data_IF_761904168188
#
_entry.id   IF_761904168188
#
_cell.length_a   1.000
_cell.length_b   1.000
_cell.length_c   1.000
_cell.angle_alpha   90.00
_cell.angle_beta   90.00
_cell.angle_gamma   90.00
#
_symmetry.space_group_name_H-M   'P 1'
#
loop_
_entity.id
_entity.type
_entity.pdbx_description
1 polymer ?
#
# COMPACT_ATOMS: atom_id res chain seq x y z
N UNK A 1 -5.94 -18.28 10.91
CA UNK A 1 -5.74 -17.19 10.89
C UNK A 1 -7.01 -16.36 10.62
N UNK A 2 -7.62 -15.36 10.78
CA UNK A 2 -8.69 -14.61 10.02
C UNK A 2 -7.66 -13.27 9.49
N UNK A 3 -8.74 -12.32 8.94
CA UNK A 3 -7.85 -11.18 8.51
C UNK A 3 -7.33 -10.12 9.48
N UNK A 4 -8.25 -10.10 10.42
CA UNK A 4 -8.27 -9.24 11.62
C UNK A 4 -7.04 -9.68 12.31
N UNK A 5 -7.09 -11.15 12.70
CA UNK A 5 -6.46 -11.96 13.80
C UNK A 5 -4.61 -11.62 12.91
N UNK A 6 -4.28 -12.10 11.84
CA UNK A 6 -3.55 -11.72 11.04
C UNK A 6 -2.93 -9.89 10.79
N UNK A 7 -3.82 -9.18 10.88
CA UNK A 7 -3.66 -7.59 11.31
C UNK A 7 -3.04 -7.09 12.93
N UNK A 8 -3.82 -8.25 13.44
CA UNK A 8 -3.67 -7.51 15.47
C UNK A 8 -1.79 -8.59 15.37
N UNK A 9 -1.68 -9.65 14.80
CA UNK A 9 -0.23 -10.47 14.82
C UNK A 9 0.52 -9.61 13.87
N UNK A 10 0.41 -8.82 12.68
CA UNK A 10 1.05 -7.63 12.44
C UNK A 10 1.78 -6.12 12.24
N UNK A 11 0.84 -5.97 12.96
CA UNK A 11 0.77 -4.49 13.76
C UNK A 11 2.33 -4.45 14.68
N UNK A 12 2.24 -5.37 15.89
CA UNK A 12 3.26 -4.99 16.37
C UNK A 12 4.86 -5.22 15.85
N UNK A 13 4.75 -6.35 15.27
CA UNK A 13 6.28 -6.48 14.12
C UNK A 13 6.74 -5.22 13.14
N UNK A 14 5.52 -4.47 13.07
CA UNK A 14 5.71 -3.22 11.75
C UNK A 14 6.05 -2.35 13.03
N UNK A 15 5.83 -2.28 14.35
CA UNK A 15 5.93 -1.07 15.18
C UNK A 15 7.51 -1.67 15.60
N UNK A 16 7.67 -2.28 15.77
CA UNK A 16 9.33 -2.68 16.02
C UNK A 16 10.49 -2.61 14.89
N UNK A 17 10.09 -3.02 13.68
CA UNK A 17 10.62 -2.81 12.38
C UNK A 17 10.78 -1.43 11.58
N UNK A 18 10.04 -0.72 12.08
CA UNK A 18 9.76 0.95 11.54
C UNK A 18 10.17 2.12 13.10
N UNK A 19 10.38 1.23 14.25
CA UNK A 19 11.15 2.05 14.41
C UNK A 19 10.95 3.27 15.10
N UNK A 20 11.45 4.42 14.68
CA UNK A 20 10.84 6.05 14.88
C UNK A 20 9.80 6.03 14.32
N UNK A 21 9.19 5.37 13.32
CA UNK A 21 8.00 5.78 12.67
C UNK A 21 6.69 5.82 13.42
N UNK A 22 5.57 6.08 13.30
CA UNK A 22 4.37 5.69 14.13
C UNK A 22 3.44 5.38 13.01
N UNK A 23 2.87 3.84 13.56
CA UNK A 23 2.06 2.87 12.92
C UNK A 23 0.81 2.39 13.57
N UNK A 24 -0.26 2.84 13.03
CA UNK A 24 -1.86 2.50 13.54
C UNK A 24 -2.55 1.34 12.91
N UNK A 25 -2.80 0.11 13.09
CA UNK A 25 -3.81 -0.57 13.14
C UNK A 25 -5.26 0.24 13.00
N UNK A 26 -6.22 0.13 11.40
CA UNK A 26 -7.62 0.34 11.82
C UNK A 26 -7.61 1.82 11.56
N UNK A 27 -6.23 2.80 10.72
CA UNK A 27 -6.40 3.73 10.41
C UNK A 27 -7.63 4.95 10.04
N UNK A 28 -7.75 5.96 10.91
CA UNK A 28 -8.83 7.17 9.38
C UNK A 28 -8.57 8.15 9.64
N UNK A 29 -8.06 8.24 8.40
CA UNK A 29 -7.83 9.32 7.75
C UNK A 29 -8.16 10.60 8.05
N UNK A 30 -9.40 11.28 8.12
CA UNK A 30 -9.60 12.47 8.20
C UNK A 30 -10.64 12.25 9.67
N UNK A 31 -10.18 11.51 10.63
CA UNK A 31 -11.10 11.65 11.83
C UNK A 31 -11.40 12.67 12.50
N UNK A 32 -12.61 13.23 12.57
CA UNK A 32 -12.86 14.39 13.46
C UNK A 32 -13.34 15.23 12.44
N UNK A 33 -13.09 15.48 10.78
CA UNK A 33 -12.94 16.09 10.12
C UNK A 33 -15.38 15.75 9.54
N UNK A 34 -16.26 16.14 9.98
CA UNK A 34 -17.50 16.10 9.44
C UNK A 34 -17.65 16.05 7.73
N UNK A 35 -16.93 16.73 7.07
CA UNK A 35 -17.53 17.23 5.86
C UNK A 35 -16.62 16.48 4.75
N UNK A 36 -15.61 15.54 5.41
CA UNK A 36 -14.81 14.49 4.17
C UNK A 36 -14.94 13.19 4.41
N UNK A 37 -15.16 12.54 3.23
CA UNK A 37 -15.06 11.06 3.29
C UNK A 37 -14.05 10.59 3.89
N UNK A 38 -14.23 9.89 4.99
CA UNK A 38 -12.92 9.25 6.00
C UNK A 38 -12.40 8.15 5.81
N UNK A 39 -11.83 7.46 4.67
CA UNK A 39 -11.21 6.27 4.17
C UNK A 39 -10.45 5.77 5.82
N UNK A 40 -10.95 4.29 6.06
CA UNK A 40 -10.29 3.89 7.20
C UNK A 40 -9.61 2.58 6.02
N UNK A 41 -8.00 2.31 6.71
CA UNK A 41 -6.56 1.37 5.63
C UNK A 41 -6.51 0.73 7.25
N UNK A 42 -6.78 -1.07 6.92
CA UNK A 42 -6.15 -1.42 8.03
C UNK A 42 -5.06 -1.53 8.65
N UNK A 43 -4.09 -0.92 8.46
CA UNK A 43 -2.58 -0.75 8.98
C UNK A 43 -1.75 0.64 8.02
N UNK A 44 -1.40 1.59 8.66
CA UNK A 44 -0.89 2.86 8.45
C UNK A 44 0.82 3.08 8.89
N UNK A 45 1.18 3.72 8.08
CA UNK A 45 2.20 4.21 8.84
C UNK A 45 3.24 5.51 8.60
N UNK A 46 3.17 6.45 9.37
CA UNK A 46 3.29 7.48 9.92
C UNK A 46 4.57 7.91 8.91
N UNK A 47 5.18 9.47 8.96
CA UNK A 47 4.16 10.73 9.83
C UNK A 47 2.81 10.76 9.31
N UNK A 48 1.84 11.29 10.22
CA UNK A 48 0.55 11.35 9.31
C UNK A 48 0.27 12.43 8.83
N UNK A 49 -0.22 13.19 7.65
CA UNK A 49 -0.06 13.99 7.20
C UNK A 49 -2.01 14.59 7.09
N UNK A 50 -2.38 14.89 7.90
CA UNK A 50 -4.15 15.10 8.13
C UNK A 50 -4.68 15.98 7.84
N UNK A 51 -4.19 17.13 8.87
CA UNK A 51 -3.93 18.89 9.19
C UNK A 51 -3.67 19.47 7.55
N UNK A 52 -4.62 20.49 7.50
CA UNK A 52 -4.52 21.46 6.41
C UNK A 52 -3.26 22.08 6.18
N UNK A 53 -2.05 21.82 6.68
CA UNK A 53 -0.62 22.42 6.98
C UNK A 53 -0.35 22.24 8.14
N UNK A 54 1.46 22.24 8.20
CA UNK A 54 2.19 21.90 6.60
C UNK A 54 2.54 20.63 6.11
N UNK A 55 2.62 20.46 5.07
CA UNK A 55 2.96 19.62 4.09
C UNK A 55 3.70 18.62 4.17
N UNK A 56 4.26 17.60 4.68
CA UNK A 56 4.75 16.44 5.07
C UNK A 56 5.72 16.04 3.40
N UNK A 57 5.31 16.61 2.50
CA UNK A 57 6.18 16.23 0.96
C UNK A 57 7.56 15.70 1.22
N UNK A 58 8.46 16.62 1.62
CA UNK A 58 9.77 16.66 2.30
C UNK A 58 9.83 15.31 3.30
N UNK A 59 9.42 15.48 4.09
CA UNK A 59 9.71 14.54 5.19
C UNK A 59 9.60 13.15 4.29
N UNK A 60 8.69 13.30 3.75
CA UNK A 60 8.45 11.85 3.50
C UNK A 60 10.01 11.47 2.32
N UNK A 61 9.92 12.25 1.48
CA UNK A 61 11.05 12.37 0.31
C UNK A 61 12.28 11.86 1.46
N UNK A 62 12.63 12.13 2.63
CA UNK A 62 13.70 11.62 2.88
C UNK A 62 13.25 10.61 3.59
N UNK A 63 12.07 9.91 4.54
CA UNK A 63 12.23 8.46 4.86
C UNK A 63 11.80 7.26 3.83
N UNK A 64 11.76 7.61 2.94
CA UNK A 64 11.52 6.65 1.34
C UNK A 64 13.29 6.28 0.87
N UNK A 65 14.20 7.17 1.38
CA UNK A 65 15.52 6.91 1.32
C UNK A 65 16.34 6.34 2.76
N UNK A 66 15.88 6.46 3.52
CA UNK A 66 16.58 5.36 4.70
C UNK A 66 16.63 4.24 3.80
N UNK A 67 17.89 3.94 4.06
CA UNK A 67 18.62 2.58 3.62
C UNK A 67 17.33 1.77 4.01
N UNK A 68 17.35 1.03 5.23
CA UNK A 68 16.18 0.08 5.67
C UNK A 68 14.22 0.33 5.39
N UNK A 69 14.19 1.63 5.12
CA UNK A 69 12.68 1.74 4.38
C UNK A 69 12.73 1.41 3.02
N UNK A 70 13.67 2.05 2.36
CA UNK A 70 13.91 1.86 0.89
C UNK A 70 14.20 0.61 0.20
N UNK A 71 15.10 -0.51 1.00
CA UNK A 71 15.12 -1.64 1.23
C UNK A 71 13.78 -2.88 1.03
N UNK A 72 13.42 -2.49 2.47
CA UNK A 72 11.65 -2.78 2.37
C UNK A 72 10.62 -2.65 1.25
N UNK A 73 10.57 -1.76 0.78
CA UNK A 73 10.24 -0.63 0.06
C UNK A 73 10.09 -1.88 -1.77
N UNK A 74 11.82 -1.80 -1.62
CA UNK A 74 12.06 -2.57 -2.70
C UNK A 74 12.10 -3.73 -2.94
N UNK A 75 12.11 -4.80 -1.93
CA UNK A 75 11.75 -6.06 -1.72
C UNK A 75 10.04 -5.85 -2.12
N UNK A 76 8.88 -5.25 -1.29
CA UNK A 76 7.83 -4.91 -1.68
C UNK A 76 7.39 -5.11 -3.34
N UNK A 77 8.31 -3.98 -3.98
CA UNK A 77 8.43 -3.71 -5.10
C UNK A 77 8.74 -4.90 -6.20
N UNK A 78 9.79 -6.00 -5.51
CA UNK A 78 10.22 -6.96 -6.63
C UNK A 78 8.97 -7.94 -6.46
N UNK A 79 8.41 -8.11 -5.53
CA UNK A 79 7.20 -9.05 -5.54
C UNK A 79 6.20 -8.40 -6.35
N UNK A 80 5.91 -7.34 -5.73
CA UNK A 80 4.89 -7.05 -6.51
C UNK A 80 4.94 -7.13 -8.15
N UNK A 81 6.15 -6.80 -8.78
CA UNK A 81 6.47 -7.26 -10.24
C UNK A 81 6.51 -8.72 -10.54
N UNK A 82 6.66 -9.70 -9.98
CA UNK A 82 6.53 -10.85 -9.39
C UNK A 82 4.92 -11.48 -9.75
N UNK A 83 4.16 -10.58 -8.65
CA UNK A 83 3.29 -10.93 -8.55
C UNK A 83 2.29 -10.42 -9.68
N UNK A 84 2.63 -9.49 -10.30
CA UNK A 84 2.34 -8.94 -11.94
C UNK A 84 2.23 -9.97 -12.89
N UNK A 85 3.42 -10.71 -12.93
CA UNK A 85 3.79 -11.69 -14.13
C UNK A 85 3.91 -11.08 -15.28
N UNK A 86 4.59 -11.99 -16.23
CA UNK A 86 4.40 -12.16 -17.60
C UNK A 86 2.79 -12.10 -18.16
N UNK A 87 1.73 -12.31 -18.22
CA UNK A 87 0.62 -12.46 -18.53
C UNK A 87 0.40 -11.66 -20.23
N UNK A 88 0.57 -12.16 -20.98
CA UNK A 88 0.81 -11.79 -22.07
C UNK A 88 -0.05 -10.69 -22.98
N UNK A 89 -1.11 -10.01 -21.92
CA UNK A 89 -2.20 -9.46 -22.73
C UNK A 89 -2.16 -7.66 -20.91
N UNK A 90 -1.35 -7.71 -20.73
CA UNK A 90 -1.12 -6.95 -19.50
C UNK A 90 -1.05 -5.36 -19.60
N UNK A 91 -2.46 -4.45 -19.86
CA UNK A 91 -2.49 -2.91 -19.54
C UNK A 91 -1.59 -2.23 -18.46
N UNK A 92 -1.06 -3.27 -17.20
CA UNK A 92 -0.87 -2.95 -16.39
C UNK A 92 0.92 -2.46 -16.72
N UNK A 93 1.26 -1.12 -16.98
CA UNK A 93 2.88 -0.80 -16.93
C UNK A 93 3.28 -0.14 -15.23
N UNK A 94 4.00 -1.23 -14.99
CA UNK A 94 4.70 -1.11 -14.00
C UNK A 94 5.80 0.24 -13.67
N UNK A 95 6.31 1.36 -13.26
CA UNK A 95 6.55 2.10 -13.21
C UNK A 95 8.02 1.42 -12.74
N UNK A 96 9.04 1.97 -13.07
CA UNK A 96 10.29 2.57 -12.00
C UNK A 96 10.13 2.69 -10.54
N UNK A 97 10.77 1.70 -9.90
CA UNK A 97 10.54 2.16 -8.21
C UNK A 97 10.83 3.59 -7.94
N UNK A 98 11.79 4.09 -8.38
CA UNK A 98 12.26 5.76 -8.18
C UNK A 98 10.79 6.49 -8.48
N UNK A 99 10.20 6.45 -9.60
CA UNK A 99 9.22 6.97 -10.30
C UNK A 99 8.05 6.85 -9.05
N UNK A 100 7.33 5.48 -8.44
CA UNK A 100 6.83 4.89 -7.82
C UNK A 100 6.70 5.64 -6.02
N UNK A 101 8.47 5.88 -5.55
CA UNK A 101 8.12 6.33 -4.64
C UNK A 101 7.88 7.99 -4.36
N UNK A 102 7.97 8.44 -5.75
CA UNK A 102 7.64 9.81 -5.91
C UNK A 102 6.63 10.18 -6.50
N UNK A 103 5.18 9.37 -6.56
CA UNK A 103 4.22 9.28 -7.01
C UNK A 103 3.29 10.42 -6.40
N UNK A 104 3.15 9.63 -5.41
CA UNK A 104 1.89 10.47 -4.29
C UNK A 104 2.43 11.37 -3.81
N UNK A 105 3.18 12.75 -4.06
CA UNK A 105 3.70 13.61 -3.58
C UNK A 105 3.10 14.36 -1.81
N UNK A 106 1.53 14.58 -2.18
CA UNK A 106 0.59 14.89 -1.15
C UNK A 106 -0.11 13.55 -0.52
N UNK A 107 0.74 13.00 -0.38
CA UNK A 107 0.10 11.88 0.50
C UNK A 107 0.01 12.12 2.27
N UNK A 108 -0.91 11.42 2.73
CA UNK A 108 -2.09 11.24 4.28
C UNK A 108 -0.74 10.38 5.25
N UNK A 109 -0.23 9.43 4.93
CA UNK A 109 0.51 8.63 5.22
C UNK A 109 1.80 8.19 4.62
N UNK A 110 3.13 7.54 4.69
CA UNK A 110 3.99 7.14 4.52
C UNK A 110 3.67 6.07 3.75
N UNK A 111 2.90 4.74 4.41
CA UNK A 111 2.48 3.54 3.87
C UNK A 111 1.10 3.09 4.41
N UNK A 112 0.28 3.21 3.32
CA UNK A 112 -1.48 2.53 3.59
C UNK A 112 -1.28 1.16 3.05
N UNK A 113 -2.00 -0.06 4.57
CA UNK A 113 -2.05 -1.37 3.79
C UNK A 113 -3.56 -1.71 4.19
N UNK A 114 -3.74 -2.36 3.01
CA UNK A 114 -4.82 -3.22 2.72
C UNK A 114 -4.84 -4.64 2.91
N UNK A 115 -5.70 -5.33 4.05
CA UNK A 115 -5.49 -6.81 3.83
C UNK A 115 -7.20 -7.54 3.54
N UNK A 116 -6.58 -8.28 2.34
CA UNK A 116 -8.25 -8.43 1.40
C UNK A 116 -8.14 -9.95 1.58
N UNK A 117 -9.47 -10.83 1.94
CA UNK A 117 -9.77 -12.32 2.28
C UNK A 117 -10.92 -12.38 1.32
N UNK A 118 -12.36 -12.28 2.03
CA UNK A 118 -13.20 -12.90 1.06
C UNK A 118 -14.26 -11.30 1.08
N UNK A 119 -13.91 -9.94 0.52
CA UNK A 119 -14.28 -8.73 0.23
C UNK A 119 -14.86 -8.76 -1.33
N UNK A 120 -15.92 -7.59 -1.18
CA UNK A 120 -16.63 -8.15 -3.15
C UNK A 120 -15.67 -7.13 -3.76
N UNK A 121 -15.55 -7.79 -5.07
CA UNK A 121 -14.83 -6.85 -5.73
C UNK A 121 -15.12 -4.65 -6.13
N UNK A 122 -15.92 -5.00 -5.55
CA UNK A 122 -16.50 -3.11 -5.31
C UNK A 122 -15.54 -2.66 -4.21
N UNK A 123 -15.40 -3.54 -2.68
CA UNK A 123 -14.85 -3.10 -1.89
C UNK A 123 -13.30 -3.48 -2.09
N UNK A 124 -12.70 -4.45 -2.79
CA UNK A 124 -11.24 -4.60 -3.25
C UNK A 124 -10.81 -3.37 -4.04
N UNK A 125 -11.35 -2.91 -5.25
CA UNK A 125 -10.80 -1.39 -5.79
C UNK A 125 -11.49 -0.23 -5.08
N UNK A 126 -12.39 -0.39 -4.22
CA UNK A 126 -12.20 0.69 -2.51
C UNK A 126 -11.18 0.96 -1.99
N UNK A 127 -10.64 -0.10 -2.02
CA UNK A 127 -9.73 -0.41 -1.15
C UNK A 127 -8.50 0.15 -1.47
N UNK A 128 -7.85 -0.38 -3.31
CA UNK A 128 -6.62 -0.53 -3.94
C UNK A 128 -6.68 1.19 -3.56
N UNK A 129 -7.91 2.09 -4.56
CA UNK A 129 -8.14 3.53 -4.45
C UNK A 129 -7.43 4.30 -3.05
N UNK A 130 -8.38 3.77 -1.87
CA UNK A 130 -7.67 4.41 -0.68
C UNK A 130 -6.61 4.44 -0.26
N UNK A 131 -6.09 3.57 -0.33
CA UNK A 131 -4.21 3.08 -0.07
C UNK A 131 -3.78 4.13 -0.81
N UNK A 132 -3.79 3.40 -2.29
CA UNK A 132 -3.15 5.07 -3.54
C UNK A 132 -3.18 6.03 -3.06
N UNK A 133 -4.30 6.65 -2.62
CA UNK A 133 -4.48 8.19 -2.56
C UNK A 133 -4.13 8.50 -1.30
N UNK A 134 -4.24 7.78 0.09
CA UNK A 134 -3.56 8.11 1.90
C UNK A 134 -2.23 7.45 1.54
N UNK A 135 -1.46 6.45 1.05
CA UNK A 135 -0.23 5.93 1.05
C UNK A 135 0.42 6.96 0.45
N UNK A 136 2.25 7.42 0.76
CA UNK A 136 3.17 7.60 -0.51
C UNK A 136 3.17 6.17 -1.52
N UNK A 137 3.10 5.14 -0.96
CA UNK A 137 2.67 4.07 -1.22
C UNK A 137 1.84 3.41 -0.95
N UNK A 138 0.92 2.79 -1.30
CA UNK A 138 0.26 1.41 -1.17
C UNK A 138 0.20 0.00 -1.04
N UNK A 139 -0.39 -0.58 -0.24
CA UNK A 139 0.03 -2.06 0.16
C UNK A 139 -1.18 -3.00 0.09
N UNK A 140 -1.43 -3.93 -1.24
CA UNK A 140 -2.47 -4.77 -0.74
C UNK A 140 -2.05 -5.76 -0.53
N UNK A 141 -2.33 -6.94 0.38
CA UNK A 141 -1.99 -8.18 1.06
C UNK A 141 -3.16 -8.74 0.40
N UNK A 142 -2.90 -9.81 -0.41
CA UNK A 142 -3.93 -10.77 -0.88
C UNK A 142 -3.73 -11.36 0.24
N UNK A 143 -4.49 -12.04 0.88
CA UNK A 143 -5.07 -13.23 1.82
C UNK A 143 -5.10 -14.58 1.16
N UNK A 144 -5.59 -14.44 0.00
CA UNK A 144 -5.31 -15.68 -0.88
C UNK A 144 -5.45 -15.37 -2.22
N UNK A 145 -4.88 -16.80 -2.75
CA UNK A 145 -4.99 -16.63 -4.40
C UNK A 145 -6.05 -16.23 -5.42
N UNK A 146 -7.84 -16.06 -4.75
CA UNK A 146 -8.80 -15.68 -5.78
C UNK A 146 -8.72 -13.89 -5.40
N UNK A 147 -7.69 -13.57 -4.07
CA UNK A 147 -7.75 -12.18 -3.92
C UNK A 147 -6.60 -11.26 -5.04
N UNK A 148 -5.28 -12.28 -4.59
CA UNK A 148 -4.00 -11.79 -5.49
C UNK A 148 -4.36 -11.69 -7.20
N UNK A 149 -5.55 -12.69 -7.93
CA UNK A 149 -6.11 -12.44 -9.04
C UNK A 149 -6.74 -11.56 -9.37
N UNK A 150 -8.04 -11.01 -8.30
CA UNK A 150 -8.47 -9.95 -8.21
C UNK A 150 -7.90 -8.85 -8.40
N UNK A 151 -6.78 -8.42 -7.86
CA UNK A 151 -5.90 -7.26 -7.61
C UNK A 151 -5.27 -6.92 -8.48
N UNK A 152 -5.03 -8.48 -9.75
CA UNK A 152 -4.07 -8.53 -10.91
C UNK A 152 -5.10 -7.84 -11.85
N UNK A 153 -6.52 -8.16 -12.09
CA UNK A 153 -7.26 -7.88 -12.81
C UNK A 153 -8.37 -6.49 -13.00
N UNK A 154 -7.66 -5.68 -11.42
CA UNK A 154 -8.31 -4.63 -10.99
C UNK A 154 -6.86 -3.36 -11.80
N UNK A 155 -5.77 -3.89 -11.27
CA UNK A 155 -4.38 -3.40 -11.93
C UNK A 155 -4.99 -2.97 -13.47
N UNK A 156 -5.00 -4.37 -14.23
CA UNK A 156 -5.43 -4.27 -15.42
C UNK A 156 -6.48 -3.42 -15.65
N UNK A 157 -7.17 -3.64 -15.42
CA UNK A 157 -8.43 -2.60 -15.83
C UNK A 157 -8.19 -1.18 -15.20
N UNK A 158 -7.27 -0.66 -14.48
CA UNK A 158 -7.11 0.39 -14.36
C UNK A 158 -6.11 1.10 -15.39
N UNK A 159 -5.47 0.27 -16.12
CA UNK A 159 -4.06 0.15 -16.90
C UNK A 159 -5.22 0.54 -18.60
N UNK A 160 -5.99 0.02 -18.46
CA UNK A 160 -7.19 0.13 -19.89
C UNK A 160 -7.76 1.07 -19.55
N UNK A 161 -8.14 1.60 -18.61
CA UNK A 161 -8.74 2.97 -18.34
C UNK A 161 -7.64 3.79 -18.67
N UNK A 162 -6.57 3.73 -18.34
CA UNK A 162 -5.65 4.96 -18.70
C UNK A 162 -5.39 5.04 -20.31
N UNK A 163 -5.20 4.00 -20.87
CA UNK A 163 -4.62 3.79 -22.13
C UNK A 163 -5.79 4.15 -23.22
N UNK A 164 -7.22 4.24 -22.77
CA UNK A 164 -8.80 4.82 -23.62
C UNK A 164 -8.94 6.28 -23.29
N UNK A 165 -7.63 6.51 -22.50
CA UNK A 165 -8.04 8.19 -22.01
C UNK A 165 -8.80 8.52 -21.14
N UNK A 166 -9.78 7.55 -19.71
CA UNK A 166 -10.48 8.43 -19.47
C UNK A 166 -10.29 8.58 -17.98
N UNK A 167 -10.91 9.56 -17.79
CA UNK A 167 -10.30 10.15 -16.13
C UNK A 167 -10.29 9.30 -15.43
N UNK A 168 -9.40 8.87 -15.11
CA UNK A 168 -8.93 7.79 -14.34
C UNK A 168 -8.33 8.10 -13.04
N UNK A 169 -8.16 7.56 -12.42
CA UNK A 169 -7.34 8.19 -10.84
C UNK A 169 -6.33 6.92 -11.12
N UNK A 170 -4.70 7.41 -10.93
CA UNK A 170 -3.46 7.10 -11.27
C UNK A 170 -3.06 6.19 -9.97
N UNK A 171 -3.46 4.40 -10.05
CA UNK A 171 -3.33 3.83 -8.80
C UNK A 171 -1.73 3.30 -8.63
N UNK A 172 -0.46 3.17 -9.71
CA UNK A 172 0.63 2.94 -9.61
C UNK A 172 1.24 2.86 -8.51
N UNK A 173 1.30 3.80 -7.91
CA UNK A 173 1.89 3.69 -6.45
C UNK A 173 1.15 2.39 -5.42
N UNK A 174 0.07 1.67 -6.10
CA UNK A 174 -0.30 0.75 -5.19
C UNK A 174 0.35 -1.03 -5.31
N UNK A 175 1.18 -1.65 -5.03
CA UNK A 175 2.06 -2.54 -4.97
C UNK A 175 1.31 -3.64 -4.09
N UNK A 176 0.98 -4.85 -4.89
CA UNK A 176 0.49 -6.33 -3.88
C UNK A 176 1.45 -7.30 -3.50
N UNK A 177 1.28 -7.75 -2.78
CA UNK A 177 2.33 -9.09 -2.22
C UNK A 177 0.83 -9.96 -1.23
N UNK A 178 1.41 -11.18 -1.64
CA UNK A 178 0.66 -11.66 -0.73
C UNK A 178 0.83 -11.79 0.84
N UNK A 179 -0.02 -12.91 1.80
CA UNK A 179 -0.40 -12.99 2.88
C UNK A 179 1.48 -13.28 3.09
N UNK A 180 1.70 -14.76 3.13
CA UNK A 180 2.98 -14.92 3.44
C UNK A 180 4.17 -14.50 2.68
N UNK A 181 4.29 -13.69 1.68
CA UNK A 181 5.48 -12.63 1.06
C UNK A 181 5.20 -11.69 2.03
N UNK A 182 4.54 -10.59 2.49
CA UNK A 182 4.51 -9.56 3.55
C UNK A 182 5.28 -10.06 4.86
N UNK A 183 4.52 -11.73 5.58
CA UNK A 183 4.52 -12.32 6.53
C UNK A 183 6.40 -12.28 6.47
N UNK A 184 6.92 -12.87 5.16
CA UNK A 184 8.21 -13.48 5.75
C UNK A 184 9.10 -11.93 5.51
N UNK A 185 8.70 -10.93 4.82
CA UNK A 185 9.91 -9.51 4.76
C UNK A 185 9.56 -8.73 5.66
N UNK A 186 8.25 -8.94 6.62
CA UNK A 186 8.76 -8.59 8.32
C UNK A 186 9.07 -8.77 8.95
N UNK A 187 9.10 -10.61 8.99
CA UNK A 187 9.91 -11.02 10.05
C UNK A 187 11.29 -11.36 10.00
N UNK A 188 11.93 -11.46 8.41
CA UNK A 188 13.31 -11.62 8.39
C UNK A 188 14.28 -10.28 9.00
N UNK A 189 13.87 -9.26 9.56
CA UNK A 189 14.06 -8.65 10.40
C UNK A 189 14.31 -8.98 11.93
N UNK A 190 13.70 -9.77 12.21
CA UNK A 190 13.64 -10.58 13.86
C UNK A 190 14.82 -11.47 14.22
N UNK A 191 15.58 -12.13 12.76
CA UNK A 191 16.29 -13.30 12.79
C UNK A 191 17.98 -12.61 12.89
N UNK A 192 18.37 -11.15 12.30
CA UNK A 192 19.37 -10.85 12.10
C UNK A 192 20.22 -9.86 13.67
N UNK A 193 19.65 -10.60 14.76
CA UNK A 193 20.32 -9.90 15.94
C UNK A 193 20.93 -11.57 16.34
#
# INVERSE_FOLDING_TARGET
MTATEYQDYLTPTMIENFGDLEVQSEWRAFQGLPYQYCPRVDIAVGPFNVAPSPNRTEEYNQIVRRDNISEFLREIYNLHIENIGDEWLNEVRIPEFERIIEKNQNARCLIAIEIENSSTKKHIMGSMVNAASLGRIGIGIAYNESVLRTFRRMLNYMGFLKRVEKNTYDTTNFLIVTKDQFEDIVTKNLDEE
#
